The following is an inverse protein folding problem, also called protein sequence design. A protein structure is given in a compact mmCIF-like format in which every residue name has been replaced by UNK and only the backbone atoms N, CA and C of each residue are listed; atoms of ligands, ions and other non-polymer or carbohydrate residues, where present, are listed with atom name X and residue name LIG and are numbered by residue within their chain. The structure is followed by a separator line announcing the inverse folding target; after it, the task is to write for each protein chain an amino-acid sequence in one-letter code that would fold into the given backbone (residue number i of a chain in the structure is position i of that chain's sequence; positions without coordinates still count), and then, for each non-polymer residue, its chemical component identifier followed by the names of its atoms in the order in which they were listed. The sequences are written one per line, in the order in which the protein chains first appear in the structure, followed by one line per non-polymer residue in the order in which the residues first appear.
data_IF_436858124164
#
_entry.id   IF_436858124164
#
_cell.length_a   1.000
_cell.length_b   1.000
_cell.length_c   1.000
_cell.angle_alpha   90.00
_cell.angle_beta   90.00
_cell.angle_gamma   90.00
#
_symmetry.space_group_name_H-M   'P 1'
#
loop_
_entity.id
_entity.type
_entity.pdbx_description
1 polymer ?
#
# COMPACT_ATOMS: atom_id res chain seq x y z
N UNK A 1 20.01 14.77 -8.27
CA UNK A 1 19.56 14.59 -8.36
C UNK A 1 19.08 14.29 -7.25
N UNK A 2 19.05 14.87 -6.80
CA UNK A 2 18.03 15.03 -5.66
C UNK A 2 16.98 14.54 -5.98
N UNK A 3 16.13 14.61 -5.08
CA UNK A 3 14.80 14.69 -4.98
C UNK A 3 14.55 13.17 -5.51
N UNK A 4 15.23 12.27 -5.71
CA UNK A 4 14.49 10.81 -6.02
C UNK A 4 14.69 10.22 -4.95
N UNK A 5 13.06 10.52 -4.46
CA UNK A 5 12.80 9.43 -3.74
C UNK A 5 12.62 7.92 -4.04
N UNK A 6 13.92 7.09 -3.75
CA UNK A 6 13.77 5.73 -3.85
C UNK A 6 13.02 4.73 -3.24
N UNK A 7 11.99 4.41 -3.85
CA UNK A 7 10.77 2.89 -3.39
C UNK A 7 10.98 1.89 -4.39
N UNK A 8 11.29 0.93 -3.43
CA UNK A 8 11.26 -0.42 -4.28
C UNK A 8 10.19 -1.07 -3.89
N UNK A 9 9.33 -1.87 -4.39
CA UNK A 9 7.86 -2.51 -4.63
C UNK A 9 8.11 -4.21 -4.11
N UNK A 10 8.29 -4.48 -2.54
CA UNK A 10 8.99 -5.48 -2.29
C UNK A 10 8.39 -6.79 -2.65
N UNK A 11 6.72 -6.49 -2.48
CA UNK A 11 5.86 -7.40 -2.29
C UNK A 11 4.38 -6.96 -2.49
N UNK A 12 3.12 -7.49 -3.54
CA UNK A 12 2.42 -7.07 -3.94
C UNK A 12 1.05 -7.55 -3.25
N UNK A 13 0.02 -7.66 -2.56
CA UNK A 13 -0.87 -8.31 -1.56
C UNK A 13 -2.43 -8.40 -2.70
N UNK A 14 -2.36 -6.75 -3.00
CA UNK A 14 -3.77 -6.73 -4.07
C UNK A 14 -3.47 -5.65 -4.97
N UNK A 15 -4.11 -6.24 -5.93
CA UNK A 15 -4.19 -5.65 -7.44
C UNK A 15 -5.96 -5.13 -7.65
N UNK A 16 -6.27 -4.15 -7.82
CA UNK A 16 -7.55 -3.80 -8.15
C UNK A 16 -7.69 -3.82 -9.77
N UNK A 17 -8.76 -3.83 -10.20
CA UNK A 17 -9.20 -3.71 -11.57
C UNK A 17 -8.88 -2.18 -12.27
N UNK A 18 -8.45 -1.81 -13.50
CA UNK A 18 -8.08 -0.65 -13.39
C UNK A 18 -9.05 0.65 -13.90
N UNK A 19 -9.21 1.68 -13.01
CA UNK A 19 -9.93 2.53 -13.81
C UNK A 19 -9.48 3.46 -14.03
N UNK A 20 -9.58 3.85 -15.53
CA UNK A 20 -9.31 5.03 -15.95
C UNK A 20 -7.30 5.61 -15.95
N UNK A 21 -7.21 4.22 -16.21
CA UNK A 21 -5.64 3.90 -16.69
C UNK A 21 -4.93 3.84 -15.27
N UNK A 22 -5.03 3.88 -14.26
CA UNK A 22 -4.93 3.40 -12.96
C UNK A 22 -5.64 2.72 -12.01
N UNK A 23 -4.98 1.64 -11.51
CA UNK A 23 -5.30 0.35 -10.58
C UNK A 23 -4.82 1.10 -9.39
N UNK A 24 -5.46 0.94 -8.39
CA UNK A 24 -5.03 0.30 -7.01
C UNK A 24 -4.41 -0.57 -6.70
N UNK A 25 -3.33 -0.45 -5.99
CA UNK A 25 -2.41 -1.60 -5.37
C UNK A 25 -2.29 -1.27 -3.75
N UNK A 26 -2.39 -2.58 -3.21
CA UNK A 26 -1.46 -2.92 -2.17
C UNK A 26 -0.47 -3.60 -2.19
N UNK A 27 0.70 -2.92 -1.47
CA UNK A 27 1.96 -3.35 -1.55
C UNK A 27 2.91 -2.97 -0.06
N UNK A 28 3.93 -3.66 -0.41
CA UNK A 28 5.07 -3.66 0.82
C UNK A 28 5.88 -2.70 0.12
N UNK A 29 6.23 -1.61 0.64
CA UNK A 29 7.18 -0.70 -0.08
C UNK A 29 7.89 0.31 0.75
N UNK A 30 9.39 -0.03 0.07
CA UNK A 30 10.75 0.74 0.68
C UNK A 30 11.00 1.85 0.54
N UNK A 31 10.56 2.75 1.03
CA UNK A 31 11.52 4.01 0.68
C UNK A 31 12.50 4.57 1.43
N UNK A 32 13.47 4.81 0.48
CA UNK A 32 14.67 5.40 0.86
C UNK A 32 14.95 4.41 1.89
N UNK A 33 15.87 4.88 3.41
CA UNK A 33 16.42 3.94 3.97
C UNK A 33 15.19 3.48 5.21
N UNK A 34 14.30 3.57 4.89
CA UNK A 34 13.42 3.54 6.21
C UNK A 34 13.03 1.91 5.97
N UNK A 35 11.90 1.52 7.10
CA UNK A 35 11.40 0.26 7.29
C UNK A 35 10.39 0.13 6.04
N UNK A 36 10.48 -0.54 5.68
CA UNK A 36 9.43 -1.03 4.65
C UNK A 36 8.16 -0.80 5.47
N UNK A 37 6.98 -0.38 4.42
CA UNK A 37 5.85 -0.05 5.14
C UNK A 37 4.77 -0.68 3.78
N UNK A 38 3.62 -0.83 4.41
CA UNK A 38 2.33 -1.22 3.74
C UNK A 38 1.90 0.32 2.68
N UNK A 39 1.47 0.19 1.88
CA UNK A 39 0.73 1.25 0.97
C UNK A 39 0.10 0.99 0.19
N UNK A 40 -0.77 1.78 0.36
CA UNK A 40 -2.52 1.52 -0.33
C UNK A 40 -2.28 3.24 -1.43
N UNK A 41 -1.96 2.68 -2.97
CA UNK A 41 -2.07 3.92 -3.63
C UNK A 41 -2.38 2.86 -5.28
N UNK A 42 -2.83 4.03 -6.21
CA UNK A 42 -2.68 3.74 -7.57
C UNK A 42 -1.66 3.97 -7.98
N UNK A 43 -1.54 3.02 -9.34
CA UNK A 43 0.03 3.44 -9.93
C UNK A 43 -0.85 2.76 -11.66
N UNK A 44 -0.07 3.50 -12.52
CA UNK A 44 -0.57 3.23 -14.17
C UNK A 44 0.32 1.68 -13.85
N UNK A 45 -0.16 1.32 -15.77
CA UNK A 45 -0.24 -0.03 -16.10
C UNK A 45 1.49 -0.23 -15.79
N UNK A 46 1.99 0.63 -16.04
CA UNK A 46 3.52 0.08 -15.94
C UNK A 46 4.56 0.86 -14.61
N UNK A 47 3.81 0.81 -13.56
CA UNK A 47 4.49 1.65 -12.40
C UNK A 47 5.53 2.66 -12.73
N UNK A 48 4.96 3.24 -13.62
CA UNK A 48 5.83 4.84 -13.92
C UNK A 48 5.26 5.58 -13.16
N UNK A 49 4.25 5.88 -12.81
CA UNK A 49 3.16 6.87 -11.89
C UNK A 49 2.30 6.61 -11.20
N UNK A 50 2.19 7.16 -9.92
CA UNK A 50 1.48 6.81 -9.07
C UNK A 50 0.83 8.27 -8.53
N UNK A 51 -0.38 7.79 -7.44
CA UNK A 51 -0.68 9.02 -7.20
C UNK A 51 -0.55 8.99 -5.92
N UNK A 52 -0.87 9.62 -5.02
CA UNK A 52 -0.99 10.08 -3.79
C UNK A 52 -1.30 8.49 -2.82
N UNK A 53 -1.13 8.40 -1.83
CA UNK A 53 -1.72 6.88 -1.25
C UNK A 53 -1.03 6.98 0.01
N UNK A 54 -1.78 6.19 0.96
CA UNK A 54 -1.60 6.11 2.47
C UNK A 54 -1.05 4.94 2.57
N UNK A 55 -0.31 5.09 3.99
CA UNK A 55 0.56 4.24 4.18
C UNK A 55 -0.25 3.45 5.71
N UNK A 56 -0.03 2.03 5.69
CA UNK A 56 -0.71 1.29 6.56
C UNK A 56 0.45 0.42 7.83
N UNK A 57 0.07 0.71 8.73
CA UNK A 57 0.92 -0.05 9.48
C UNK A 57 0.67 -1.67 9.64
N UNK A 58 1.13 -2.55 10.32
CA UNK A 58 1.07 -3.67 10.36
C UNK A 58 -0.58 -3.88 11.06
N UNK A 59 -0.80 -3.53 12.20
CA UNK A 59 -2.03 -3.43 12.63
C UNK A 59 -3.20 -3.23 12.34
N UNK A 60 -3.14 -1.76 11.13
CA UNK A 60 -4.00 -1.25 10.22
C UNK A 60 -4.09 -2.75 8.74
N UNK A 61 -3.15 -3.12 8.65
CA UNK A 61 -3.56 -4.08 7.78
C UNK A 61 -4.13 -4.90 7.97
N UNK A 62 -4.15 -5.66 9.37
CA UNK A 62 -4.84 -6.75 10.00
C UNK A 62 -6.07 -6.43 9.62
N UNK A 63 -6.51 -5.56 10.40
CA UNK A 63 -7.72 -4.75 10.19
C UNK A 63 -8.33 -5.10 8.91
N UNK A 64 -7.67 -4.47 7.76
CA UNK A 64 -8.58 -4.40 6.68
C UNK A 64 -8.46 -6.07 6.00
N UNK A 65 -7.70 -6.60 6.28
CA UNK A 65 -7.56 -8.38 6.22
C UNK A 65 -8.72 -9.21 6.81
N UNK A 66 -9.62 -8.52 7.59
CA UNK A 66 -10.37 -9.19 8.28
C UNK A 66 -9.79 -9.63 9.86
N UNK A 67 -8.59 -9.72 9.91
CA UNK A 67 -8.12 -10.12 11.23
C UNK A 67 -7.83 -9.69 12.01
N UNK A 68 -8.67 -8.66 12.54
CA UNK A 68 -8.23 -8.14 13.60
C UNK A 68 -8.59 -8.55 14.66
N UNK A 69 -7.55 -8.23 15.62
CA UNK A 69 -6.91 -8.19 16.82
C UNK A 69 -8.09 -8.32 17.75
N UNK A 70 -8.41 -8.57 18.39
CA UNK A 70 -9.71 -8.33 19.72
C UNK A 70 -10.22 -7.26 19.36
N UNK A 71 -11.07 -7.03 19.10
CA UNK A 71 -12.07 -6.02 18.88
C UNK A 71 -13.11 -6.08 19.65
N UNK A 72 -12.62 -5.85 21.20
CA UNK A 72 -13.96 -5.34 21.82
C UNK A 72 -14.95 -4.31 21.32
N UNK A 73 -16.07 -5.06 21.42
CA UNK A 73 -16.91 -4.04 21.10
C UNK A 73 -17.34 -3.92 19.57
N UNK A 74 -16.34 -4.99 19.07
CA UNK A 74 -16.84 -4.98 17.29
C UNK A 74 -18.83 -5.63 17.93
N UNK A 75 -19.45 -5.43 17.38
CA UNK A 75 -20.51 -6.23 17.01
C UNK A 75 -20.16 -6.79 15.47
N UNK A 76 -20.21 -7.86 16.03
CA UNK A 76 -20.22 -9.06 15.16
C UNK A 76 -20.39 -8.43 13.88
#
# INVERSE_FOLDING_TARGET
MAGNIKCEILETFIEFPEIHGYHLELNLIEWGDNEPKYDFRRWNEDRSRMTKGITLSKEELLVLQGSEPASPGTPG
#
